data_IF_730532748804
#
_entry.id   IF_730532748804
#
_cell.length_a   1.000
_cell.length_b   1.000
_cell.length_c   1.000
_cell.angle_alpha   90.00
_cell.angle_beta   90.00
_cell.angle_gamma   90.00
#
_symmetry.space_group_name_H-M   'P 1'
#
loop_
_entity.id
_entity.type
_entity.pdbx_description
1 polymer ?
#
# COMPACT_ATOMS: atom_id res chain seq x y z
N UNK A 1 -26.80 -3.66 2.21
CA UNK A 1 -25.39 -2.57 2.66
C UNK A 1 -24.62 -3.12 1.52
N UNK A 2 -23.63 -2.95 0.96
CA UNK A 2 -23.22 -2.79 -0.35
C UNK A 2 -21.84 -3.63 0.40
N UNK A 3 -20.90 -4.82 -0.07
CA UNK A 3 -20.11 -5.32 0.32
C UNK A 3 -18.92 -4.43 -0.05
N UNK A 4 -18.02 -4.83 1.00
CA UNK A 4 -16.36 -3.48 1.12
C UNK A 4 -16.11 -4.00 -0.20
N UNK A 5 -15.28 -2.94 -0.75
CA UNK A 5 -14.43 -3.69 -2.47
C UNK A 5 -13.40 -4.21 -1.68
N UNK A 6 -12.98 -5.27 -2.73
CA UNK A 6 -11.92 -5.54 -2.86
C UNK A 6 -10.88 -5.31 -3.81
N UNK A 7 -9.70 -5.24 -3.89
CA UNK A 7 -8.57 -4.29 -3.76
C UNK A 7 -7.48 -5.72 -4.27
N UNK A 8 -7.21 -5.42 -5.67
CA UNK A 8 -5.86 -6.65 -5.75
C UNK A 8 -4.81 -6.58 -5.24
N UNK A 9 -4.48 -5.25 -5.87
CA UNK A 9 -2.76 -4.81 -4.92
C UNK A 9 -2.77 -4.66 -3.09
N UNK A 10 -4.02 -4.69 -2.78
CA UNK A 10 -3.83 -4.04 -1.62
C UNK A 10 -5.73 -4.69 -0.54
N UNK A 11 -5.21 -5.82 -0.27
CA UNK A 11 -6.37 -7.14 0.13
C UNK A 11 -6.69 -6.62 1.61
N UNK A 12 -6.01 -5.96 2.14
CA UNK A 12 -6.62 -5.93 3.62
C UNK A 12 -6.31 -4.43 3.96
N UNK A 13 -6.77 -3.29 3.27
CA UNK A 13 -6.74 -2.37 3.46
C UNK A 13 -7.59 -1.54 4.90
N UNK A 14 -8.14 -1.91 5.47
CA UNK A 14 -8.46 -1.97 6.61
C UNK A 14 -7.46 -2.43 7.92
N UNK A 15 -7.21 -3.08 7.75
CA UNK A 15 -6.00 -3.72 8.83
C UNK A 15 -4.52 -2.82 8.86
N UNK A 16 -4.54 -2.43 7.82
CA UNK A 16 -3.32 -1.73 7.56
C UNK A 16 -3.58 -0.30 7.65
N UNK A 17 -5.40 0.10 7.93
CA UNK A 17 -5.63 1.30 8.40
C UNK A 17 -5.13 2.68 7.19
N UNK A 18 -5.25 1.88 5.92
CA UNK A 18 -5.36 2.72 4.69
C UNK A 18 -7.06 3.19 4.61
N UNK A 19 -7.94 2.45 5.28
CA UNK A 19 -9.45 3.04 5.35
C UNK A 19 -9.38 2.74 6.90
N UNK A 20 -9.86 3.86 7.69
CA UNK A 20 -10.44 4.25 8.98
C UNK A 20 -11.75 3.88 9.36
N UNK A 21 -12.66 2.97 10.57
CA UNK A 21 -13.64 3.53 10.42
C UNK A 21 -13.89 4.80 11.31
N UNK A 22 -14.85 5.52 10.44
CA UNK A 22 -15.50 6.57 11.02
C UNK A 22 -16.24 6.77 12.17
N UNK A 23 -16.53 7.46 13.38
CA UNK A 23 -17.12 7.66 14.27
C UNK A 23 -18.64 7.59 14.06
N UNK A 24 -19.02 8.61 12.91
CA UNK A 24 -19.88 8.94 12.29
C UNK A 24 -19.73 8.54 10.68
N UNK A 25 -21.09 8.51 10.25
CA UNK A 25 -20.64 8.87 8.13
C UNK A 25 -20.82 9.88 8.08
N UNK A 26 -19.30 10.09 7.23
CA UNK A 26 -18.50 10.95 6.81
C UNK A 26 -18.88 11.12 5.21
N UNK A 27 -19.77 12.31 4.30
CA UNK A 27 -19.81 12.68 2.93
C UNK A 27 -18.54 12.53 2.23
N UNK A 28 -18.62 10.89 1.16
CA UNK A 28 -17.60 11.41 0.43
C UNK A 28 -17.56 12.82 -0.14
N UNK A 29 -16.20 13.11 -0.43
CA UNK A 29 -16.29 14.40 -1.60
C UNK A 29 -16.06 14.13 -3.33
N UNK A 30 -15.92 12.80 -3.29
CA UNK A 30 -16.12 12.28 -4.37
C UNK A 30 -17.85 12.20 -5.21
N UNK A 31 -18.54 11.30 -4.51
CA UNK A 31 -20.07 10.47 -4.97
C UNK A 31 -20.96 11.27 -4.06
N UNK A 32 -20.62 11.92 -2.64
CA UNK A 32 -21.62 12.93 -1.90
C UNK A 32 -22.65 11.83 -0.73
N UNK A 33 -22.03 10.39 -1.35
CA UNK A 33 -22.48 9.67 -0.42
C UNK A 33 -22.11 9.56 1.30
N UNK A 34 -22.99 8.84 2.01
CA UNK A 34 -22.39 8.99 3.11
C UNK A 34 -21.61 7.44 3.28
N UNK A 35 -20.44 7.41 3.79
CA UNK A 35 -19.28 6.74 4.39
C UNK A 35 -19.16 6.22 5.78
N UNK A 36 -19.32 4.71 6.05
CA UNK A 36 -18.49 4.44 7.58
C UNK A 36 -17.32 4.32 7.21
N UNK A 37 -16.07 4.49 6.41
CA UNK A 37 -14.80 3.74 6.12
C UNK A 37 -14.26 5.14 5.21
N UNK A 38 -13.53 5.37 5.56
CA UNK A 38 -12.81 6.98 5.01
C UNK A 38 -10.91 6.37 4.49
N UNK A 39 -11.23 6.97 3.52
CA UNK A 39 -9.76 7.23 3.34
C UNK A 39 -8.78 7.68 4.16
N UNK A 40 -6.89 7.19 4.42
CA UNK A 40 -6.64 7.70 5.80
C UNK A 40 -4.99 7.94 5.14
N UNK A 41 -4.78 7.15 3.97
CA UNK A 41 -3.46 6.86 3.18
C UNK A 41 -3.17 8.01 2.18
N UNK A 42 -2.18 8.40 1.47
CA UNK A 42 -1.96 8.81 0.48
C UNK A 42 -2.87 9.58 -0.68
N UNK A 43 -3.14 10.53 -1.15
CA UNK A 43 -3.63 10.62 -2.21
C UNK A 43 -3.35 12.29 -3.20
N UNK A 44 -2.46 11.73 -3.84
CA UNK A 44 -1.64 13.15 -4.48
C UNK A 44 -2.46 13.83 -5.82
N UNK A 45 -3.36 14.84 -5.37
CA UNK A 45 -3.89 15.48 -6.33
C UNK A 45 -3.94 17.12 -6.28
N UNK A 46 -3.99 17.88 -6.93
CA UNK A 46 -3.67 19.54 -6.94
C UNK A 46 -5.27 20.11 -5.71
N UNK A 47 -6.31 19.17 -5.51
CA UNK A 47 -7.28 19.92 -4.58
C UNK A 47 -6.72 19.22 -3.15
N UNK A 48 -7.42 19.46 -2.32
CA UNK A 48 -7.39 18.94 -0.63
C UNK A 48 -8.68 18.27 -0.80
N UNK A 49 -8.07 16.78 -0.62
CA UNK A 49 -9.02 15.71 -0.28
C UNK A 49 -9.35 14.75 1.07
N UNK A 50 -10.15 15.55 1.53
CA UNK A 50 -10.28 15.01 2.72
C UNK A 50 -11.11 13.28 3.05
N UNK A 51 -11.98 13.27 2.34
CA UNK A 51 -13.24 12.53 3.13
C UNK A 51 -13.50 11.66 1.08
N UNK A 52 -12.40 10.26 0.94
CA UNK A 52 -13.12 9.49 -0.08
C UNK A 52 -13.86 8.21 1.38
N UNK A 53 -14.74 7.68 0.06
CA UNK A 53 -14.97 6.38 0.47
C UNK A 53 -14.65 5.20 -0.70
N UNK A 54 -14.13 3.64 0.12
CA UNK A 54 -13.69 2.88 -0.40
C UNK A 54 -13.97 2.21 -2.15
N UNK A 55 -15.58 2.50 -2.15
CA UNK A 55 -15.76 2.85 -3.14
C UNK A 55 -16.05 3.35 -4.73
N UNK A 56 -15.52 4.61 -4.58
CA UNK A 56 -15.08 5.41 -4.89
C UNK A 56 -13.91 5.26 -5.45
N UNK A 57 -12.84 4.55 -4.79
CA UNK A 57 -11.75 4.86 -5.14
C UNK A 57 -11.73 3.16 -5.77
N UNK A 58 -12.20 2.41 -5.73
CA UNK A 58 -12.40 1.05 -6.28
C UNK A 58 -12.61 1.12 -7.65
N UNK A 59 -13.62 2.04 -8.04
CA UNK A 59 -14.27 2.14 -9.38
C UNK A 59 -13.26 2.91 -10.05
N UNK A 60 -12.42 3.92 -10.06
CA UNK A 60 -11.85 4.86 -10.15
C UNK A 60 -12.66 6.46 -10.16
N UNK A 61 -13.41 6.59 -9.80
CA UNK A 61 -14.21 7.76 -10.10
C UNK A 61 -13.45 8.94 -9.23
N UNK A 62 -12.95 8.66 -8.26
CA UNK A 62 -11.78 9.42 -7.21
C UNK A 62 -10.97 10.12 -7.86
N UNK A 63 -10.23 9.39 -8.59
CA UNK A 63 -9.28 8.99 -9.16
C UNK A 63 -9.11 10.34 -10.31
N UNK A 64 -10.42 10.13 -10.97
CA UNK A 64 -11.05 10.66 -12.66
C UNK A 64 -11.38 12.15 -12.25
N UNK A 65 -12.23 12.11 -10.84
CA UNK A 65 -12.72 13.19 -10.62
C UNK A 65 -11.69 14.39 -10.54
N UNK A 66 -10.86 14.04 -9.42
CA UNK A 66 -9.35 15.08 -8.80
C UNK A 66 -8.31 14.99 -9.44
N UNK A 67 -8.29 13.88 -10.60
CA UNK A 67 -6.92 13.96 -11.43
C UNK A 67 -5.89 13.72 -10.29
N UNK A 68 -6.13 12.19 -9.61
CA UNK A 68 -5.73 12.18 -8.82
C UNK A 68 -5.03 10.63 -8.40
N UNK A 69 -4.24 10.74 -8.02
CA UNK A 69 -3.27 9.21 -7.89
C UNK A 69 -3.41 8.57 -6.19
N UNK A 70 -3.44 7.33 -5.33
CA UNK A 70 -3.22 6.84 -4.67
C UNK A 70 -1.67 6.60 -4.31
N UNK A 71 -0.81 5.83 -5.33
CA UNK A 71 0.29 5.44 -5.59
C UNK A 71 0.94 6.62 -6.56
N UNK A 72 1.74 7.07 -6.69
CA UNK A 72 2.95 7.64 -7.45
C UNK A 72 3.38 6.36 -8.31
N UNK A 73 3.12 6.73 -9.35
CA UNK A 73 3.66 5.92 -11.10
C UNK A 73 5.35 5.70 -10.97
N UNK A 74 5.77 6.82 -10.37
CA UNK A 74 7.59 6.91 -10.75
C UNK A 74 7.68 6.34 -9.29
N UNK A 75 7.11 6.33 -8.30
CA UNK A 75 7.78 5.25 -7.14
C UNK A 75 7.17 3.81 -7.38
N UNK A 76 7.45 3.34 -8.40
CA UNK A 76 6.74 1.78 -8.20
C UNK A 76 7.90 0.87 -9.12
N UNK A 77 7.91 -0.32 -8.99
CA UNK A 77 8.73 -1.15 -9.86
C UNK A 77 8.00 -1.25 -11.40
N UNK A 78 9.07 -1.13 -12.23
CA UNK A 78 8.10 -1.23 -13.89
C UNK A 78 7.39 -2.50 -14.01
N UNK A 79 6.32 -2.74 -14.47
CA UNK A 79 5.50 -3.51 -15.21
C UNK A 79 5.02 -3.54 -16.27
N UNK A 80 5.47 -4.09 -17.53
CA UNK A 80 5.30 -3.71 -19.07
C UNK A 80 3.61 -3.22 -19.12
N UNK A 81 2.53 -3.82 -18.52
CA UNK A 81 1.51 -3.29 -18.59
C UNK A 81 0.74 -2.18 -18.06
N UNK A 82 0.96 -1.26 -19.16
CA UNK A 82 0.18 -0.13 -18.26
C UNK A 82 -1.04 -0.06 -17.54
N UNK A 83 -1.97 -0.75 -17.81
CA UNK A 83 -3.72 -0.94 -17.21
C UNK A 83 -3.26 -1.47 -16.05
N UNK A 84 -2.28 -2.04 -15.38
CA UNK A 84 -1.66 -2.70 -13.64
C UNK A 84 -0.90 -1.56 -13.36
N UNK A 85 -0.71 -0.82 -14.11
CA UNK A 85 0.35 0.84 -13.30
C UNK A 85 -1.37 1.71 -12.88
N UNK A 86 -1.95 1.58 -14.21
CA UNK A 86 -3.55 2.46 -13.77
C UNK A 86 -4.15 1.67 -12.52
N UNK A 87 -4.48 0.52 -12.73
CA UNK A 87 -4.93 -0.01 -11.70
C UNK A 87 -4.53 0.36 -10.32
N UNK A 88 -3.08 0.41 -10.36
CA UNK A 88 -2.35 0.47 -8.72
C UNK A 88 -2.52 1.88 -8.25
N UNK A 89 -2.15 2.93 -9.72
CA UNK A 89 -1.95 3.99 -9.25
C UNK A 89 -3.54 4.73 -8.51
N UNK A 90 -4.44 4.49 -9.49
CA UNK A 90 -6.05 4.63 -9.56
C UNK A 90 -7.03 4.43 -9.17
N UNK A 91 -6.97 3.18 -8.61
CA UNK A 91 -7.78 1.94 -8.16
C UNK A 91 -7.75 1.61 -7.28
N UNK A 92 -6.28 1.11 -6.29
CA UNK A 92 -6.13 0.76 -5.46
C UNK A 92 -5.40 1.68 -4.40
N UNK A 93 -5.91 1.32 -3.03
CA UNK A 93 -5.34 2.39 -2.03
C UNK A 93 -4.35 2.62 -1.60
N UNK A 94 -3.59 3.68 -1.46
CA UNK A 94 -1.92 3.36 -0.88
C UNK A 94 -1.89 2.61 0.43
N UNK A 95 -0.63 2.70 0.78
CA UNK A 95 0.43 2.45 2.26
C UNK A 95 0.35 3.91 2.64
N UNK A 96 1.00 4.09 4.21
CA UNK A 96 1.69 5.01 4.69
C UNK A 96 2.84 4.45 4.80
N UNK A 97 4.55 5.26 3.96
CA UNK A 97 5.84 5.38 4.18
C UNK A 97 6.18 5.97 5.09
N UNK A 98 7.58 6.19 5.34
CA UNK A 98 8.03 7.47 6.70
C UNK A 98 8.65 8.23 5.18
N UNK A 99 9.38 7.57 4.25
CA UNK A 99 9.24 8.64 2.63
C UNK A 99 8.20 8.36 1.98
N UNK A 100 8.61 8.57 0.46
CA UNK A 100 7.62 8.43 -0.76
C UNK A 100 7.43 6.60 -0.83
N UNK A 101 6.29 6.21 -0.93
CA UNK A 101 6.13 5.11 -0.95
C UNK A 101 6.66 4.49 -2.00
N UNK A 102 7.30 3.08 -2.22
CA UNK A 102 7.39 2.43 -3.03
C UNK A 102 6.93 0.99 -3.20
N UNK A 103 6.38 0.66 -4.42
CA UNK A 103 5.77 0.02 -5.00
C UNK A 103 6.30 -1.37 -5.28
N UNK A 104 6.17 -2.54 -4.39
CA UNK A 104 7.19 -3.79 -5.42
C UNK A 104 6.53 -4.25 -6.51
N UNK A 105 7.30 -4.97 -7.86
CA UNK A 105 6.58 -5.80 -8.18
C UNK A 105 7.41 -7.42 -8.41
N UNK A 106 7.01 -8.33 -8.70
CA UNK A 106 7.40 -9.22 -8.74
C UNK A 106 6.69 -10.52 -9.96
N UNK A 107 7.35 -11.18 -10.66
CA UNK A 107 7.24 -12.26 -11.50
C UNK A 107 5.99 -11.24 -13.15
N UNK A 108 6.33 -10.32 -12.88
CA UNK A 108 5.72 -9.48 -14.29
C UNK A 108 4.17 -8.88 -13.92
N UNK A 109 4.46 -8.57 -12.66
CA UNK A 109 2.64 -7.84 -11.67
C UNK A 109 3.31 -7.19 -10.97
N UNK A 110 2.36 -6.34 -9.82
CA UNK A 110 2.36 -5.74 -8.96
C UNK A 110 2.24 -6.84 -7.69
N UNK A 111 2.96 -6.40 -6.45
CA UNK A 111 2.58 -7.38 -5.64
C UNK A 111 1.47 -6.80 -4.33
N UNK A 112 0.99 -7.44 -4.25
CA UNK A 112 -0.06 -7.59 -2.84
C UNK A 112 0.71 -6.82 -1.49
N UNK A 113 0.24 -5.58 -0.94
CA UNK A 113 1.00 -5.15 -0.13
C UNK A 113 0.12 -5.73 1.16
N UNK A 114 1.23 -6.51 2.00
CA UNK A 114 0.53 -7.19 3.32
C UNK A 114 0.19 -6.46 4.69
N UNK A 115 1.16 -5.33 5.21
CA UNK A 115 1.29 -4.33 5.58
C UNK A 115 2.73 -4.00 6.11
N UNK A 116 2.68 -3.72 7.16
CA UNK A 116 3.83 -2.84 7.55
C UNK A 116 4.15 -4.13 9.24
N UNK A 117 5.69 -4.24 9.14
CA UNK A 117 6.48 -5.44 9.48
C UNK A 117 7.86 -4.91 10.34
N UNK A 118 8.10 -5.15 11.10
CA UNK A 118 9.15 -5.08 11.90
C UNK A 118 9.87 -6.73 11.99
N UNK A 119 11.17 -6.80 12.87
CA UNK A 119 11.35 -8.63 12.88
C UNK A 119 10.81 -9.67 13.65
N UNK A 120 10.25 -8.70 14.49
CA UNK A 120 9.30 -9.60 15.31
C UNK A 120 7.92 -10.16 14.21
N UNK A 121 7.33 -9.28 13.78
CA UNK A 121 6.25 -9.45 12.88
C UNK A 121 6.92 -10.60 11.87
N UNK A 122 8.00 -10.43 11.34
CA UNK A 122 8.43 -11.64 10.33
C UNK A 122 9.19 -13.07 10.85
N UNK A 123 9.49 -12.81 12.03
CA UNK A 123 9.87 -14.21 13.15
C UNK A 123 8.26 -14.92 13.34
N UNK A 124 7.23 -14.36 14.14
CA UNK A 124 5.69 -14.94 13.83
C UNK A 124 5.11 -15.37 12.71
N UNK A 125 5.66 -14.92 11.57
CA UNK A 125 5.58 -15.44 10.31
C UNK A 125 6.27 -16.31 9.94
N UNK A 126 7.45 -16.89 10.28
CA UNK A 126 8.35 -18.01 9.62
C UNK A 126 9.27 -17.10 8.17
N UNK A 127 9.72 -16.01 8.37
CA UNK A 127 10.12 -15.16 7.02
C UNK A 127 11.32 -14.82 7.68
N UNK A 128 12.11 -14.99 8.58
CA UNK A 128 13.03 -13.95 9.65
C UNK A 128 14.39 -14.67 9.18
N UNK A 129 14.74 -16.06 9.02
CA UNK A 129 15.33 -16.88 8.49
C UNK A 129 15.51 -16.50 6.78
N UNK A 130 14.65 -15.88 6.18
CA UNK A 130 14.47 -15.89 4.65
C UNK A 130 14.55 -14.40 4.47
N UNK A 131 14.46 -13.39 5.53
CA UNK A 131 14.49 -11.95 5.30
C UNK A 131 16.16 -11.23 3.87
N UNK A 132 17.07 -11.99 3.78
CA UNK A 132 17.78 -12.31 2.88
C UNK A 132 17.23 -12.39 1.37
N UNK A 133 16.34 -13.20 1.32
CA UNK A 133 15.65 -13.58 0.17
C UNK A 133 14.55 -12.60 -0.35
N UNK A 134 13.74 -12.16 0.76
CA UNK A 134 12.50 -11.69 0.75
C UNK A 134 13.14 -9.85 -0.06
N UNK A 135 13.98 -9.44 0.96
CA UNK A 135 14.88 -8.26 0.84
C UNK A 135 14.71 -7.53 -0.33
N UNK A 136 14.21 -6.47 -1.10
CA UNK A 136 14.49 -5.87 -1.73
C UNK A 136 15.84 -4.82 -1.66
N UNK A 137 17.12 -5.32 -1.84
CA UNK A 137 18.13 -4.20 -1.61
C UNK A 137 18.16 -3.36 -2.56
N UNK A 138 17.78 -3.83 -3.67
CA UNK A 138 17.63 -2.94 -5.27
C UNK A 138 16.81 -1.62 -5.13
N UNK A 139 15.95 -1.52 -4.42
CA UNK A 139 15.34 -0.42 -3.87
C UNK A 139 15.46 -0.18 -2.04
N UNK A 140 15.70 -0.74 -1.44
CA UNK A 140 15.82 -0.19 0.01
C UNK A 140 17.01 0.57 0.44
N UNK A 141 17.78 -0.33 -0.45
CA UNK A 141 19.76 0.44 -0.33
C UNK A 141 20.33 0.22 1.16
N UNK A 142 19.25 -0.44 2.38
CA UNK A 142 20.05 -0.68 3.31
C UNK A 142 21.06 -1.99 3.16
N UNK A 143 21.73 -2.38 4.34
CA UNK A 143 22.40 -3.49 4.07
C UNK A 143 21.60 -4.51 5.08
N UNK A 144 22.19 -5.90 5.33
CA UNK A 144 20.93 -7.10 5.70
C UNK A 144 20.99 -6.99 7.21
N UNK A 145 22.52 -6.02 7.69
CA UNK A 145 22.27 -6.35 8.72
C UNK A 145 21.76 -5.08 9.76
N UNK A 146 21.92 -4.01 8.58
CA UNK A 146 20.96 -3.09 9.69
C UNK A 146 19.49 -2.94 9.74
N UNK A 147 18.83 -4.29 8.05
CA UNK A 147 17.39 -4.54 8.76
C UNK A 147 16.69 -5.52 9.71
N UNK A 148 18.56 -6.47 9.68
CA UNK A 148 17.94 -7.64 10.89
C UNK A 148 17.83 -7.03 12.59
N UNK A 149 18.99 -5.50 12.55
CA UNK A 149 18.91 -5.48 14.01
C UNK A 149 17.85 -4.41 14.00
N UNK A 150 17.33 -3.27 13.06
CA UNK A 150 16.94 -2.06 13.29
C UNK A 150 15.45 -1.76 12.91
N UNK A 151 14.70 -3.06 11.90
CA UNK A 151 13.50 -3.03 11.35
C UNK A 151 12.83 -3.31 12.82
N UNK A 152 11.47 -2.25 12.44
CA UNK A 152 10.91 -2.66 13.70
C UNK A 152 9.79 -1.44 13.44
N UNK A 153 8.35 -2.20 13.47
CA UNK A 153 7.28 -1.70 12.93
C UNK A 153 7.00 -0.60 14.17
N UNK A 154 6.41 0.80 13.25
CA UNK A 154 6.19 1.76 13.82
C UNK A 154 7.77 2.71 14.19
N UNK A 155 8.45 1.75 14.04
CA UNK A 155 10.06 2.34 14.58
C UNK A 155 10.40 3.45 13.30
N UNK A 156 11.53 4.13 13.52
CA UNK A 156 13.01 5.13 12.68
C UNK A 156 12.59 3.87 11.54
N UNK A 157 12.96 2.63 11.32
CA UNK A 157 13.55 2.17 10.23
C UNK A 157 12.15 1.13 10.37
N UNK A 158 11.17 0.98 9.37
CA UNK A 158 9.96 0.35 8.71
C UNK A 158 10.08 -0.58 7.70
N UNK A 159 9.59 -1.66 7.92
CA UNK A 159 9.44 -2.67 6.51
C UNK A 159 8.09 -2.67 6.25
N UNK A 160 8.02 -2.86 4.92
CA UNK A 160 6.53 -3.06 4.03
C UNK A 160 6.53 -4.36 3.43
N UNK A 161 5.98 -5.07 3.76
CA UNK A 161 5.43 -6.73 3.29
C UNK A 161 4.65 -6.33 2.11
N UNK A 162 5.19 -7.15 1.07
CA UNK A 162 4.49 -7.92 0.26
C UNK A 162 4.59 -8.56 -0.62
N UNK A 163 3.18 -9.28 -1.43
CA UNK A 163 3.08 -10.75 -1.59
C UNK A 163 3.13 -10.82 -3.35
N UNK A 164 4.11 -11.37 -3.53
CA UNK A 164 3.84 -11.47 -5.32
C UNK A 164 2.51 -12.74 -5.74
N UNK A 165 1.47 -12.22 -6.58
CA UNK A 165 0.16 -12.81 -6.39
C UNK A 165 0.53 -14.02 -7.39
N UNK A 166 1.82 -14.30 -8.64
CA UNK A 166 1.88 -14.86 -9.24
C UNK A 166 2.15 -16.59 -8.65
N UNK A 167 3.43 -16.08 -7.47
CA UNK A 167 4.01 -17.20 -7.26
C UNK A 167 3.93 -17.57 -5.64
N UNK A 168 3.09 -16.49 -4.76
CA UNK A 168 2.75 -16.21 -3.39
C UNK A 168 4.48 -15.70 -2.38
N UNK A 169 5.37 -15.57 -3.48
CA UNK A 169 6.74 -15.34 -2.58
C UNK A 169 6.39 -13.87 -1.96
N UNK A 170 6.87 -13.70 -0.91
CA UNK A 170 6.95 -12.79 -0.18
C UNK A 170 8.09 -11.64 -0.76
N UNK A 171 8.30 -9.86 -0.38
CA UNK A 171 8.96 -9.20 -0.65
C UNK A 171 8.96 -8.20 0.29
N UNK A 172 10.18 -7.76 0.63
CA UNK A 172 10.04 -7.08 1.49
C UNK A 172 11.08 -5.52 1.28
N UNK A 173 10.33 -4.21 1.13
CA UNK A 173 10.79 -2.97 1.43
C UNK A 173 11.60 -2.50 2.79
N UNK A 174 12.31 -1.72 2.79
CA UNK A 174 12.26 -0.92 4.23
C UNK A 174 12.57 1.03 3.61
N UNK A 175 11.75 1.81 4.69
CA UNK A 175 12.30 3.25 4.59
C UNK A 175 12.84 3.40 5.88
N UNK A 176 13.02 4.59 6.18
CA UNK A 176 13.55 5.20 7.23
C UNK A 176 13.08 6.76 7.24
N UNK A 177 12.53 7.46 8.70
CA UNK A 177 12.11 8.78 9.10
C UNK A 177 13.20 9.68 8.81
#
# INVERSE_FOLDING_TARGET
>A
MAEFPKFKYHPEPIGTKAFKKADEPRVCQCCGKKTEYVYEAPFFSAENVEVLCPYCIADGSAAEKFDGEFQDAASCDKVDDPAKTEELTKRTPGYIGWQQEYWLAHCGDYCAFVGYVGMEELEKMGLADKTEDIYRKDAAFFDLDTIREGLYNGGSLQGYLFRCLLCGKYQLYADCD
#
